data_IF_088857864378
#
_entry.id   IF_088857864378
#
_cell.length_a   1.000
_cell.length_b   1.000
_cell.length_c   1.000
_cell.angle_alpha   90.00
_cell.angle_beta   90.00
_cell.angle_gamma   90.00
#
_symmetry.space_group_name_H-M   'P 1'
#
loop_
_entity.id
_entity.type
_entity.pdbx_description
1 polymer ?
#
# COMPACT_ATOMS: atom_id res chain seq x y z
N UNK A 1 -23.49 22.33 4.45
CA UNK A 1 -22.60 22.18 5.41
C UNK A 1 -22.43 20.36 5.08
N UNK A 2 -23.62 20.01 4.93
CA UNK A 2 -23.02 17.68 5.00
C UNK A 2 -23.16 17.57 3.52
N UNK A 3 -23.73 17.92 2.92
CA UNK A 3 -22.92 18.09 1.10
C UNK A 3 -21.72 17.86 1.22
N UNK A 4 -21.32 19.04 1.80
CA UNK A 4 -19.63 19.52 1.45
C UNK A 4 -18.53 19.15 1.88
N UNK A 5 -19.07 18.19 3.37
CA UNK A 5 -18.19 17.08 3.62
C UNK A 5 -18.44 15.97 2.69
N UNK A 6 -19.02 15.03 2.77
CA UNK A 6 -19.81 14.03 2.00
C UNK A 6 -18.72 13.79 1.03
N UNK A 7 -19.25 15.09 -0.17
CA UNK A 7 -18.01 15.52 -1.12
C UNK A 7 -16.41 15.27 -0.81
N UNK A 8 -16.02 16.21 0.02
CA UNK A 8 -14.72 16.09 0.64
C UNK A 8 -14.10 14.64 0.73
N UNK A 9 -15.11 13.98 1.54
CA UNK A 9 -14.66 12.23 1.83
C UNK A 9 -14.77 11.14 0.78
N UNK A 10 -15.36 11.93 -0.39
CA UNK A 10 -15.35 11.35 -1.43
C UNK A 10 -14.47 11.07 -2.38
N UNK A 11 -14.54 12.79 -2.44
CA UNK A 11 -12.64 12.85 -3.15
C UNK A 11 -11.86 12.15 -2.29
N UNK A 12 -10.82 12.39 -1.14
CA UNK A 12 -10.46 11.92 -0.38
C UNK A 12 -10.37 9.82 -0.21
N UNK A 13 -11.25 9.52 -0.46
CA UNK A 13 -11.38 7.86 -0.64
C UNK A 13 -11.39 8.06 -2.33
N UNK A 14 -11.14 8.50 -3.05
CA UNK A 14 -11.18 8.42 -4.37
C UNK A 14 -9.36 8.44 -4.85
N UNK A 15 -8.59 9.69 -4.49
CA UNK A 15 -7.46 9.53 -4.03
C UNK A 15 -6.51 8.76 -3.46
N UNK A 16 -6.78 8.06 -2.04
CA UNK A 16 -6.57 6.49 -1.51
C UNK A 16 -6.92 5.66 -2.48
N UNK A 17 -7.44 5.53 -3.09
CA UNK A 17 -7.90 4.29 -3.89
C UNK A 17 -6.96 4.39 -5.37
N UNK A 18 -6.58 5.41 -6.06
CA UNK A 18 -6.31 5.62 -6.69
C UNK A 18 -4.27 6.00 -6.89
N UNK A 19 -4.37 6.06 -5.23
CA UNK A 19 -2.77 6.41 -5.17
C UNK A 19 -1.52 5.17 -5.34
N UNK A 20 -1.94 3.73 -5.52
CA UNK A 20 -1.27 2.65 -5.84
C UNK A 20 -0.60 2.83 -7.12
N UNK A 21 -2.08 2.80 -7.56
CA UNK A 21 -1.89 2.70 -9.23
C UNK A 21 -0.71 4.27 -9.90
N UNK A 22 -0.84 5.19 -9.11
CA UNK A 22 -0.83 6.65 -9.69
C UNK A 22 0.49 5.85 -9.87
N UNK A 23 1.07 5.55 -8.25
CA UNK A 23 2.76 5.42 -7.56
C UNK A 23 3.67 4.12 -8.43
N UNK A 24 2.55 3.13 -8.76
CA UNK A 24 3.00 2.19 -9.82
C UNK A 24 3.50 2.64 -11.06
N UNK A 25 2.75 3.74 -11.97
CA UNK A 25 3.11 4.41 -12.99
C UNK A 25 4.38 5.35 -12.64
N UNK A 26 4.60 5.82 -11.20
CA UNK A 26 5.54 6.60 -11.38
C UNK A 26 7.28 5.42 -11.19
N UNK A 27 7.11 4.54 -10.16
CA UNK A 27 8.13 3.23 -10.36
C UNK A 27 7.99 3.07 -11.74
N UNK A 28 7.24 2.84 -12.71
CA UNK A 28 7.97 2.38 -14.14
C UNK A 28 8.54 3.74 -14.53
N UNK A 29 8.03 4.69 -14.77
CA UNK A 29 9.30 5.63 -15.28
C UNK A 29 10.20 5.77 -15.03
N UNK A 30 10.43 5.70 -13.53
CA UNK A 30 11.97 6.03 -13.02
C UNK A 30 12.35 4.19 -13.65
N UNK A 31 12.09 3.52 -13.40
CA UNK A 31 12.56 2.11 -13.81
C UNK A 31 12.32 2.17 -15.23
N UNK A 32 12.11 2.75 -16.39
CA UNK A 32 12.51 3.31 -17.96
C UNK A 32 13.82 4.14 -17.94
N UNK A 33 13.97 4.67 -16.89
CA UNK A 33 15.64 5.64 -16.89
C UNK A 33 16.55 4.66 -17.13
N UNK A 34 17.67 4.67 -17.82
CA UNK A 34 18.62 4.36 -18.01
C UNK A 34 19.26 4.71 -16.54
N UNK A 35 20.39 3.53 -16.49
CA UNK A 35 21.45 3.69 -15.10
C UNK A 35 22.05 4.89 -14.48
N UNK A 36 22.15 5.24 -15.90
CA UNK A 36 23.65 6.60 -16.15
C UNK A 36 22.64 8.01 -16.30
N UNK A 37 21.60 7.89 -16.39
CA UNK A 37 20.70 9.23 -16.44
C UNK A 37 20.97 10.57 -14.84
N UNK A 38 20.82 9.41 -14.12
CA UNK A 38 20.90 9.37 -12.66
C UNK A 38 22.24 9.91 -12.15
N UNK A 39 22.29 11.23 -11.41
CA UNK A 39 23.78 11.62 -10.99
C UNK A 39 24.59 10.69 -10.64
N UNK A 40 25.52 10.94 -10.89
CA UNK A 40 26.65 10.05 -10.22
C UNK A 40 27.25 10.30 -8.77
N UNK A 41 26.32 9.67 -7.90
CA UNK A 41 26.75 9.68 -6.55
C UNK A 41 28.17 9.52 -5.82
N UNK A 42 29.22 9.15 -6.92
CA UNK A 42 30.83 8.54 -6.66
C UNK A 42 30.38 7.41 -6.57
N UNK A 43 31.67 6.69 -5.23
CA UNK A 43 31.80 5.19 -5.14
C UNK A 43 30.20 4.66 -4.59
N UNK A 44 29.18 5.63 -3.83
CA UNK A 44 28.17 4.84 -3.24
C UNK A 44 26.82 4.88 -4.08
N UNK A 45 27.00 5.34 -5.13
CA UNK A 45 26.07 4.99 -6.13
C UNK A 45 24.94 4.20 -6.55
N UNK A 46 25.71 2.52 -6.48
CA UNK A 46 25.15 1.54 -6.40
C UNK A 46 24.42 1.29 -5.39
N UNK A 47 24.61 1.65 -4.32
CA UNK A 47 24.10 1.07 -3.17
C UNK A 47 23.05 1.85 -2.65
N UNK A 48 23.07 3.25 -2.58
CA UNK A 48 21.93 4.11 -3.05
C UNK A 48 21.05 3.44 -3.46
N UNK A 49 20.96 3.13 -5.37
CA UNK A 49 20.24 3.15 -5.73
C UNK A 49 19.48 1.41 -6.09
N UNK A 50 20.77 0.49 -5.23
CA UNK A 50 20.00 -0.66 -4.37
C UNK A 50 18.90 -0.64 -3.22
N UNK A 51 18.79 0.79 -2.51
CA UNK A 51 18.31 0.97 -1.42
C UNK A 51 17.15 1.12 -1.64
N UNK A 52 16.84 2.26 -2.39
CA UNK A 52 15.47 2.80 -3.33
C UNK A 52 14.92 1.45 -3.68
N UNK A 53 14.78 0.83 -4.52
CA UNK A 53 14.25 -0.79 -4.97
C UNK A 53 13.70 -1.17 -3.56
N UNK A 54 14.09 -1.60 -2.81
CA UNK A 54 13.88 -1.87 -1.26
C UNK A 54 12.27 -1.14 -0.86
N UNK A 55 12.60 0.45 -0.75
CA UNK A 55 11.79 1.33 -0.10
C UNK A 55 10.67 1.53 -1.43
N UNK A 56 10.57 1.44 -1.82
CA UNK A 56 9.53 1.70 -3.18
C UNK A 56 8.28 0.73 -3.36
N UNK A 57 8.62 -0.66 -3.60
CA UNK A 57 7.66 -1.55 -2.94
C UNK A 57 7.13 -1.83 -1.65
N UNK A 58 7.96 -1.53 -0.58
CA UNK A 58 7.32 -0.86 0.56
C UNK A 58 6.50 0.02 0.77
N UNK A 59 6.56 1.28 0.37
CA UNK A 59 5.95 2.71 0.14
C UNK A 59 4.02 1.59 -0.76
N UNK A 60 4.60 1.09 -1.87
CA UNK A 60 3.52 0.41 -2.85
C UNK A 60 2.33 -0.38 -2.21
N UNK A 61 3.06 -1.36 -0.68
CA UNK A 61 2.48 -1.87 0.22
C UNK A 61 1.64 -1.20 0.94
N UNK A 62 2.05 -0.39 1.57
CA UNK A 62 1.80 1.30 2.28
C UNK A 62 0.84 1.79 1.76
N UNK A 63 0.75 2.35 0.60
CA UNK A 63 -0.48 2.94 -0.60
C UNK A 63 -1.73 1.94 -0.58
N UNK A 64 -1.68 0.51 -0.87
CA UNK A 64 -2.02 -0.63 -1.13
C UNK A 64 -2.80 -0.65 0.36
N UNK A 65 -2.50 -0.97 0.96
CA UNK A 65 -3.69 -1.16 3.07
C UNK A 65 -3.67 -0.04 2.98
N UNK A 66 -3.42 1.95 2.51
CA UNK A 66 -4.46 2.65 2.94
C UNK A 66 -5.55 2.65 1.90
N UNK A 67 -5.52 2.78 0.97
CA UNK A 67 -6.66 1.98 -0.54
C UNK A 67 -7.45 1.19 0.58
N UNK A 68 -6.92 -0.22 1.13
CA UNK A 68 -7.99 -0.89 1.26
C UNK A 68 -8.57 -0.57 2.65
N UNK A 69 -7.91 0.26 3.66
CA UNK A 69 -8.96 1.07 4.41
C UNK A 69 -10.15 1.81 4.16
N UNK A 70 -10.29 2.46 2.99
CA UNK A 70 -11.30 3.08 2.22
C UNK A 70 -12.35 2.10 2.27
N UNK A 71 -12.48 0.86 2.61
CA UNK A 71 -13.23 -0.29 1.95
C UNK A 71 -13.85 -1.09 3.68
N UNK A 72 -13.28 -0.25 4.49
CA UNK A 72 -13.56 -0.99 5.93
C UNK A 72 -12.28 -1.82 6.99
N UNK A 73 -12.99 -1.88 7.90
CA UNK A 73 -11.24 -2.60 8.58
C UNK A 73 -10.05 -3.79 7.67
N UNK A 74 -9.01 -3.24 7.96
CA UNK A 74 -7.88 -4.20 7.37
C UNK A 74 -8.40 -5.39 8.53
N UNK A 75 -8.15 -6.50 7.08
CA UNK A 75 -8.30 -7.90 7.57
C UNK A 75 -7.11 -8.59 7.21
N UNK A 76 -6.60 -10.25 7.42
CA UNK A 76 -5.62 -10.78 7.34
C UNK A 76 -5.42 -11.04 5.61
N UNK A 77 -6.84 -11.51 5.11
CA UNK A 77 -6.70 -11.54 3.67
C UNK A 77 -6.26 -9.97 2.98
N UNK A 78 -6.87 -8.94 3.27
CA UNK A 78 -6.71 -7.84 2.61
C UNK A 78 -5.16 -7.04 2.88
N UNK A 79 -4.39 -7.74 4.11
CA UNK A 79 -3.10 -7.25 3.84
C UNK A 79 -2.45 -8.21 3.23
N UNK A 80 -2.73 -9.99 2.93
CA UNK A 80 -2.21 -10.67 2.52
C UNK A 80 -2.04 -10.22 0.71
N UNK A 81 -3.34 -9.92 0.32
CA UNK A 81 -3.58 -9.16 -0.79
C UNK A 81 -2.54 -8.55 -1.34
N UNK A 82 -2.36 -7.19 -0.32
CA UNK A 82 -1.67 -6.21 -0.50
C UNK A 82 0.09 -6.61 -0.81
N UNK A 83 0.33 -7.45 0.22
CA UNK A 83 1.91 -8.39 0.31
C UNK A 83 2.16 -8.77 -1.37
N UNK A 84 1.24 -9.35 -1.83
CA UNK A 84 0.97 -9.91 -2.63
C UNK A 84 0.96 -9.46 -4.12
N UNK A 85 0.04 -8.61 -4.36
CA UNK A 85 0.11 -7.47 -5.21
C UNK A 85 1.59 -6.31 -5.16
N UNK A 86 1.87 -6.28 -3.94
CA UNK A 86 3.50 -5.55 -3.85
C UNK A 86 4.67 -5.95 -4.72
N UNK A 87 4.92 -7.33 -4.29
CA UNK A 87 5.74 -8.40 -4.53
C UNK A 87 5.96 -8.90 -6.05
N UNK A 88 4.35 -9.06 -6.72
CA UNK A 88 3.74 -9.30 -7.70
C UNK A 88 4.08 -7.97 -8.43
N UNK A 89 3.98 -6.92 -8.34
CA UNK A 89 4.21 -5.32 -8.83
C UNK A 89 6.00 -5.64 -9.18
N UNK A 90 6.70 -5.67 -7.95
CA UNK A 90 8.68 -5.76 -8.05
C UNK A 90 8.93 -6.91 -9.20
N UNK A 91 8.22 -7.85 -9.42
CA UNK A 91 8.99 -9.03 -10.22
C UNK A 91 8.40 -8.29 -11.94
N UNK A 92 6.97 -7.80 -11.94
CA UNK A 92 6.60 -7.21 -13.26
C UNK A 92 7.38 -5.89 -13.17
N UNK A 93 8.38 -5.15 -12.60
CA UNK A 93 9.36 -3.60 -12.58
C UNK A 93 10.67 -4.77 -13.19
N UNK A 94 11.18 -5.87 -12.44
CA UNK A 94 12.81 -6.12 -12.93
C UNK A 94 12.22 -6.69 -14.30
N UNK A 95 11.10 -7.82 -14.53
CA UNK A 95 10.84 -7.73 -15.93
C UNK A 95 11.06 -7.19 -17.06
N UNK A 96 10.54 -5.21 -16.69
CA UNK A 96 10.47 -4.46 -17.21
C UNK A 96 11.45 -3.95 -17.31
N UNK A 97 12.55 -4.14 -16.57
CA UNK A 97 14.08 -3.50 -16.43
C UNK A 97 14.87 -4.03 -17.45
N UNK A 98 14.59 -5.66 -17.80
CA UNK A 98 15.03 -6.26 -18.47
C UNK A 98 15.20 -6.24 -20.15
N UNK A 99 14.16 -5.14 -20.02
CA UNK A 99 14.44 -4.65 -22.11
C UNK A 99 14.26 -3.00 -21.78
N UNK A 100 14.47 -2.64 -20.76
CA UNK A 100 15.52 -1.28 -20.72
C UNK A 100 17.18 -1.43 -20.92
N UNK A 101 17.95 -0.55 -21.83
CA UNK A 101 18.89 -0.44 -22.24
C UNK A 101 19.35 -0.44 -21.34
N UNK A 102 20.89 -0.48 -21.28
CA UNK A 102 21.90 -0.35 -19.70
C UNK A 102 21.53 -0.02 -18.36
N UNK A 103 20.22 -1.66 -18.30
CA UNK A 103 19.73 -1.48 -16.96
C UNK A 103 20.21 -3.41 -17.27
N UNK A 104 20.91 -3.87 -15.54
CA UNK A 104 20.95 -5.47 -15.29
C UNK A 104 19.35 -5.84 -14.44
N UNK A 105 18.70 -6.24 -14.66
CA UNK A 105 18.21 -7.11 -13.96
C UNK A 105 18.71 -8.11 -13.50
N UNK A 106 18.40 -8.40 -11.96
CA UNK A 106 18.94 -9.26 -11.09
C UNK A 106 17.68 -10.02 -10.02
N UNK A 107 17.85 -11.42 -9.84
CA UNK A 107 16.65 -11.95 -9.08
C UNK A 107 17.00 -11.00 -7.67
N UNK A 108 18.82 -10.97 -7.38
CA UNK A 108 18.44 -10.35 -5.86
C UNK A 108 17.98 -8.84 -5.67
N UNK A 109 17.49 -8.19 -6.75
CA UNK A 109 16.72 -7.13 -6.30
C UNK A 109 15.49 -7.16 -6.44
N UNK A 110 14.68 -8.45 -7.19
CA UNK A 110 13.30 -8.89 -6.40
C UNK A 110 13.34 -9.55 -5.16
N UNK A 111 14.64 -10.16 -4.89
CA UNK A 111 14.30 -10.49 -2.94
C UNK A 111 14.88 -9.34 -2.11
N UNK A 112 15.03 -8.19 -2.60
CA UNK A 112 15.05 -7.05 -1.63
C UNK A 112 13.51 -6.54 -1.60
N UNK A 113 13.47 -6.28 -3.03
CA UNK A 113 12.14 -5.52 -2.94
C UNK A 113 10.75 -6.90 -1.74
N UNK A 114 11.26 -7.74 -2.05
CA UNK A 114 10.56 -8.88 -1.25
C UNK A 114 10.26 -8.59 0.40
N UNK A 115 11.89 -8.63 0.91
CA UNK A 115 12.59 -8.39 2.05
C UNK A 115 11.53 -6.66 2.40
N UNK A 116 11.70 -5.81 1.78
CA UNK A 116 10.92 -4.21 2.07
C UNK A 116 9.45 -4.28 2.15
N UNK A 117 8.79 -5.55 1.29
CA UNK A 117 7.84 -5.70 1.75
C UNK A 117 7.27 -6.30 2.45
N UNK A 118 7.93 -6.87 3.16
CA UNK A 118 8.09 -7.91 4.23
C UNK A 118 7.83 -7.49 5.67
N UNK A 119 9.47 -6.34 5.92
CA UNK A 119 9.56 -5.39 7.31
C UNK A 119 8.29 -4.21 7.17
N UNK A 120 7.80 -3.61 6.38
CA UNK A 120 6.59 -2.86 6.36
C UNK A 120 5.80 -3.90 6.57
N UNK A 121 4.68 -5.09 6.16
CA UNK A 121 3.78 -5.92 6.16
C UNK A 121 3.96 -6.16 7.75
N UNK A 122 5.45 -6.70 8.65
CA UNK A 122 5.33 -7.07 9.41
C UNK A 122 5.15 -6.19 10.51
N UNK A 123 5.22 -4.92 10.50
CA UNK A 123 5.20 -3.78 11.18
C UNK A 123 3.50 -3.22 11.31
N UNK A 124 3.12 -2.94 10.41
CA UNK A 124 1.71 -3.52 10.44
C UNK A 124 0.81 -4.21 10.96
N UNK A 125 1.34 -5.82 10.26
CA UNK A 125 0.87 -6.80 11.06
C UNK A 125 0.76 -6.65 12.57
N UNK A 126 1.98 -6.56 13.03
CA UNK A 126 2.51 -6.52 14.88
C UNK A 126 1.47 -5.17 15.29
N UNK A 127 1.30 -3.87 14.66
CA UNK A 127 0.68 -3.11 15.08
C UNK A 127 -1.00 -2.98 14.64
N UNK A 128 -1.65 -3.44 14.08
CA UNK A 128 -3.24 -3.37 13.50
C UNK A 128 -3.82 -4.57 14.03
N UNK A 129 -3.54 -5.85 13.81
CA UNK A 129 -3.95 -7.12 14.91
C UNK A 129 -3.17 -7.87 16.18
N UNK A 130 -2.23 -6.98 16.32
CA UNK A 130 -1.30 -7.12 17.48
C UNK A 130 -2.35 -7.10 19.04
N UNK A 131 -1.71 -7.28 19.97
CA UNK A 131 -1.98 -6.08 21.48
C UNK A 131 -1.66 -4.65 21.72
N UNK A 132 -0.66 -4.37 20.47
CA UNK A 132 -0.14 -2.95 20.79
C UNK A 132 -1.07 -1.82 20.03
N UNK A 133 -2.09 -1.97 20.34
CA UNK A 133 -3.14 -0.59 20.77
C UNK A 133 -2.61 0.70 21.24
N UNK A 134 -0.82 0.82 21.90
CA UNK A 134 -0.37 2.39 21.73
C UNK A 134 0.51 2.78 20.74
N UNK A 135 0.67 2.11 19.72
CA UNK A 135 1.82 2.14 18.45
C UNK A 135 0.44 3.13 17.36
N UNK A 136 1.92 4.25 16.74
CA UNK A 136 0.98 5.54 16.37
C UNK A 136 0.64 4.79 14.95
N UNK A 137 1.26 3.54 14.49
CA UNK A 137 0.63 2.93 13.06
C UNK A 137 -0.95 2.50 13.39
N UNK A 138 -1.08 1.61 14.56
CA UNK A 138 -2.37 1.39 14.66
C UNK A 138 -3.33 2.69 14.41
N UNK A 139 -3.02 3.62 15.83
CA UNK A 139 -3.88 5.12 15.68
C UNK A 139 -4.13 5.82 14.46
N UNK A 140 -2.92 5.58 13.62
CA UNK A 140 -3.50 6.40 11.55
C UNK A 140 -3.87 5.16 11.19
N UNK A 141 -4.15 4.29 11.01
CA UNK A 141 -4.78 3.39 10.43
C UNK A 141 -5.86 2.90 10.53
N UNK A 142 -6.45 3.03 11.93
CA UNK A 142 -7.43 3.18 12.33
C UNK A 142 -8.43 4.69 12.40
N UNK A 143 -7.61 5.45 12.59
CA UNK A 143 -7.89 6.74 11.93
C UNK A 143 -8.49 7.04 10.75
N UNK A 144 -7.87 6.56 9.49
CA UNK A 144 -8.37 6.37 8.10
C UNK A 144 -9.69 5.67 8.10
N UNK A 145 -9.22 4.83 8.52
CA UNK A 145 -10.64 3.31 8.49
C UNK A 145 -12.02 4.49 8.61
N UNK A 146 -11.76 4.97 9.88
CA UNK A 146 -12.66 6.20 10.77
C UNK A 146 -13.50 6.64 9.74
N UNK A 147 -12.18 7.80 9.71
CA UNK A 147 -12.24 8.77 8.29
C UNK A 147 -13.36 8.46 7.29
N UNK A 148 -12.83 7.31 6.38
CA UNK A 148 -12.74 6.88 4.98
C UNK A 148 -14.04 5.32 4.57
N UNK A 149 -13.91 4.61 5.85
CA UNK A 149 -14.46 3.66 5.23
C UNK A 149 -16.51 4.04 5.45
N UNK A 150 -16.98 3.13 4.48
CA UNK A 150 -18.45 3.60 5.07
C UNK A 150 -18.82 3.09 6.17
N UNK A 151 -19.84 4.03 7.04
CA UNK A 151 -20.40 3.04 8.12
C UNK A 151 -21.57 2.48 7.79
N UNK A 152 -21.21 1.15 8.74
CA UNK A 152 -21.97 -0.42 8.44
C UNK A 152 -22.94 0.25 8.87
N UNK A 153 -24.36 0.37 8.18
CA UNK A 153 -25.43 0.60 8.57
C UNK A 153 -26.47 -0.96 9.22
N UNK A 154 -26.45 -0.28 10.53
CA UNK A 154 -26.72 -1.15 11.30
C UNK A 154 -28.05 -1.35 10.98
N UNK A 155 -28.33 -2.26 10.09
CA UNK A 155 -30.24 -2.83 9.57
C UNK A 155 -30.18 -3.45 11.21
N UNK A 156 -30.81 -2.37 11.53
CA UNK A 156 -31.84 -3.75 13.10
C UNK A 156 -32.91 -4.42 12.31
N UNK A 157 -32.40 -5.89 12.90
CA UNK A 157 -33.14 -6.97 12.44
C UNK A 157 -34.97 -6.08 12.76
N UNK A 158 -35.61 -5.73 11.84
CA UNK A 158 -36.74 -5.56 12.42
C UNK A 158 -37.60 -6.37 13.28
N UNK A 159 -38.11 -5.76 14.55
CA UNK A 159 -38.66 -6.57 15.60
C UNK A 159 -39.69 -7.15 15.42
N UNK A 160 -39.36 -8.58 14.86
CA UNK A 160 -40.58 -9.64 14.84
C UNK A 160 -40.81 -9.64 16.86
N UNK A 161 -41.82 -8.58 16.68
CA UNK A 161 -43.24 -8.98 18.25
C UNK A 161 -43.38 -10.15 17.83
N UNK A 162 -43.55 -11.39 18.32
CA UNK A 162 -44.10 -13.03 18.66
C UNK A 162 -45.00 -12.20 19.60
N UNK A 163 -46.23 -11.85 19.47
CA UNK A 163 -47.89 -11.45 19.83
C UNK A 163 -48.22 -12.62 19.74
N UNK A 164 -48.36 -13.54 20.83
CA UNK A 164 -49.78 -14.25 21.19
C UNK A 164 -49.90 -16.18 20.56
N UNK A 165 -49.91 -17.46 20.58
CA UNK A 165 -50.64 -17.92 22.45
C UNK A 165 -50.25 -18.58 22.91
#
# INVERSE_FOLDING_TARGET
MKTLVTGLLTIGRWILRLSPFAYMGVIWHLSSQPSDAVVQLGPYDSVIKESLHLVEFAILYALSILAFLTFGPLSHRRNCIAVVLAIAYGGVDELHQFFVPSRSADIVDVLKDVIGVCVVSFIVYRSYFGNNRRSNVNRILRAVTRTFAPSKQHHSPSGHTFHKR
#
